data_IF_071450280450
#
_entry.id   IF_071450280450
#
_cell.length_a   1.000
_cell.length_b   1.000
_cell.length_c   1.000
_cell.angle_alpha   90.00
_cell.angle_beta   90.00
_cell.angle_gamma   90.00
#
_symmetry.space_group_name_H-M   'P 1'
#
loop_
_entity.id
_entity.type
_entity.pdbx_description
1 polymer ?
#
# COMPACT_ATOMS: atom_id res chain seq x y z
N UNK A 1 1.20 -13.31 16.48
CA UNK A 1 1.32 -12.20 15.63
C UNK A 1 2.88 -12.09 14.84
N UNK A 2 2.50 -12.18 13.56
CA UNK A 2 3.65 -12.06 12.27
C UNK A 2 3.71 -10.95 12.05
N UNK A 3 4.71 -10.27 11.68
CA UNK A 3 5.40 -8.74 10.79
C UNK A 3 4.67 -8.58 10.16
N UNK A 4 3.87 -9.15 9.30
CA UNK A 4 2.63 -7.78 8.54
C UNK A 4 1.45 -7.47 9.18
N UNK A 5 1.30 -8.54 10.11
CA UNK A 5 0.32 -7.99 11.37
C UNK A 5 0.47 -6.61 11.90
N UNK A 6 1.86 -6.79 12.67
CA UNK A 6 2.48 -5.64 13.49
C UNK A 6 2.40 -4.37 12.49
N UNK A 7 2.71 -4.33 11.18
CA UNK A 7 3.09 -3.40 10.30
C UNK A 7 1.48 -3.03 10.34
N UNK A 8 0.77 -3.76 9.78
CA UNK A 8 -0.79 -2.98 9.92
C UNK A 8 -0.79 -2.14 11.12
N UNK A 9 -0.66 -2.66 12.40
CA UNK A 9 -0.54 -1.56 13.58
C UNK A 9 0.00 -0.62 13.67
N UNK A 10 0.99 0.00 12.34
CA UNK A 10 1.89 0.75 12.55
C UNK A 10 3.32 0.91 13.40
N UNK A 11 3.51 -0.74 13.84
CA UNK A 11 4.53 -0.95 14.81
C UNK A 11 5.82 -0.99 13.94
N UNK A 12 5.70 -0.50 13.06
CA UNK A 12 7.13 -1.38 11.83
C UNK A 12 7.24 0.12 10.71
N UNK A 13 7.68 0.89 11.27
CA UNK A 13 8.19 2.50 10.59
C UNK A 13 9.13 1.78 9.63
N UNK A 14 10.38 1.05 10.07
CA UNK A 14 11.60 0.86 9.23
C UNK A 14 10.91 -0.49 7.87
N UNK A 15 9.27 -0.90 8.29
CA UNK A 15 9.43 -2.24 7.37
C UNK A 15 8.57 -1.35 6.21
N UNK A 16 8.80 -2.21 5.63
CA UNK A 16 7.77 -1.98 3.80
C UNK A 16 6.96 -2.97 3.60
N UNK A 17 5.40 -2.90 3.12
CA UNK A 17 5.18 -4.30 2.68
C UNK A 17 4.80 -3.96 1.55
N UNK A 18 4.54 -5.05 0.50
CA UNK A 18 4.46 -5.27 -0.75
C UNK A 18 3.44 -6.14 -0.86
N UNK A 19 2.40 -6.05 -1.74
CA UNK A 19 1.28 -6.79 -2.35
C UNK A 19 1.46 -7.30 -3.99
N UNK A 20 1.67 -8.18 -4.34
CA UNK A 20 1.72 -8.41 -6.20
C UNK A 20 0.76 -9.30 -6.20
N UNK A 21 0.17 -9.11 -7.58
CA UNK A 21 -1.04 -10.35 -8.06
C UNK A 21 -0.32 -11.68 -8.42
N UNK A 22 -0.97 -12.52 -8.06
CA UNK A 22 -0.54 -13.83 -9.22
C UNK A 22 0.19 -13.58 -10.79
N UNK A 23 -0.69 -12.33 -10.86
CA UNK A 23 -0.09 -12.08 -12.65
C UNK A 23 1.61 -11.89 -12.36
N UNK A 24 2.19 -10.90 -11.16
CA UNK A 24 3.48 -10.38 -11.07
C UNK A 24 4.12 -11.27 -10.43
N UNK A 25 3.89 -12.37 -9.85
CA UNK A 25 3.98 -13.23 -8.61
C UNK A 25 5.13 -14.09 -9.84
N UNK A 26 3.92 -14.80 -10.63
CA UNK A 26 4.67 -15.83 -11.77
C UNK A 26 6.41 -15.46 -12.41
N UNK A 27 6.33 -13.89 -12.84
CA UNK A 27 6.75 -13.39 -13.31
C UNK A 27 8.68 -13.61 -13.23
N UNK A 28 8.12 -13.68 -11.36
CA UNK A 28 9.17 -13.39 -10.16
C UNK A 28 8.97 -14.65 -9.17
N UNK A 29 9.13 -15.61 -9.36
CA UNK A 29 9.39 -17.27 -8.71
C UNK A 29 9.84 -17.20 -7.44
N UNK A 30 11.43 -16.55 -7.49
CA UNK A 30 11.84 -16.10 -6.39
C UNK A 30 10.71 -15.73 -4.73
N UNK A 31 9.92 -14.68 -5.12
CA UNK A 31 9.89 -13.91 -4.39
C UNK A 31 8.43 -14.42 -3.15
N UNK A 32 7.95 -15.90 -4.08
CA UNK A 32 6.89 -17.01 -3.54
C UNK A 32 7.55 -17.35 -2.60
N UNK A 33 8.48 -18.02 -2.20
CA UNK A 33 9.08 -18.60 -0.94
C UNK A 33 9.11 -17.76 0.06
N UNK A 34 9.54 -16.13 -0.10
CA UNK A 34 9.31 -15.23 1.07
C UNK A 34 8.55 -14.44 1.58
N UNK A 35 7.20 -15.00 0.33
CA UNK A 35 5.59 -13.71 0.66
C UNK A 35 4.68 -14.49 1.31
N UNK A 36 4.14 -13.91 2.00
CA UNK A 36 2.74 -14.83 2.56
C UNK A 36 1.54 -14.63 1.80
N UNK A 37 1.03 -15.95 0.74
CA UNK A 37 0.29 -16.22 0.08
C UNK A 37 -1.00 -15.62 0.28
N UNK A 38 -1.73 -15.22 -0.26
CA UNK A 38 -3.14 -14.97 0.06
C UNK A 38 -4.23 -14.99 -1.23
N UNK A 39 -5.45 -15.18 -1.11
CA UNK A 39 -6.32 -15.41 -2.42
C UNK A 39 -6.18 -14.59 -3.89
N UNK A 40 -5.72 -13.41 -4.16
CA UNK A 40 -5.33 -12.58 -5.16
C UNK A 40 -3.64 -12.61 -5.13
N UNK A 41 -2.75 -13.21 -4.92
CA UNK A 41 -1.07 -12.85 -4.86
C UNK A 41 -0.56 -13.58 -3.75
N UNK A 42 0.23 -12.37 -3.54
CA UNK A 42 0.81 -12.78 -2.22
C UNK A 42 1.41 -11.57 -1.78
N UNK A 43 2.01 -11.62 -0.38
CA UNK A 43 2.19 -10.23 0.75
C UNK A 43 3.45 -10.04 0.43
N UNK A 44 4.46 -9.45 0.84
CA UNK A 44 5.69 -9.64 1.54
C UNK A 44 5.81 -8.17 2.14
N UNK A 45 6.63 -8.36 3.53
CA UNK A 45 7.02 -7.47 4.60
C UNK A 45 8.87 -8.12 4.58
N UNK A 46 9.27 -6.79 4.42
CA UNK A 46 10.52 -6.26 4.24
C UNK A 46 11.22 -4.93 4.61
N UNK A 47 12.28 -5.24 5.37
CA UNK A 47 13.01 -4.15 5.70
C UNK A 47 13.34 -2.64 4.42
N UNK A 48 13.08 -1.86 4.86
CA UNK A 48 13.46 -0.35 3.85
C UNK A 48 14.78 -0.45 3.00
N UNK A 49 15.42 -1.10 3.73
CA UNK A 49 16.58 -1.26 2.63
C UNK A 49 17.00 -2.35 2.48
N UNK A 50 16.26 -3.55 2.09
CA UNK A 50 15.98 -4.33 0.62
C UNK A 50 14.89 -4.28 0.17
N UNK A 51 14.13 -3.10 0.35
CA UNK A 51 12.90 -2.97 -0.37
C UNK A 51 12.91 -1.91 -1.85
N UNK A 52 14.09 -1.14 -2.02
CA UNK A 52 14.31 -0.57 -3.10
C UNK A 52 14.87 -1.59 -3.89
N UNK A 53 15.38 -2.66 -4.20
CA UNK A 53 16.01 -3.60 -4.74
C UNK A 53 14.60 -4.17 -5.56
N UNK A 54 13.80 -4.99 -4.59
CA UNK A 54 13.09 -5.80 -4.82
C UNK A 54 11.76 -5.07 -5.62
N UNK A 55 11.01 -3.75 -5.27
CA UNK A 55 10.61 -3.14 -6.05
C UNK A 55 10.94 -2.63 -7.35
N UNK A 56 12.39 -2.26 -7.20
CA UNK A 56 12.61 -1.95 -8.32
C UNK A 56 12.95 -3.14 -9.82
N UNK A 57 13.35 -4.13 -9.17
CA UNK A 57 12.94 -5.47 -9.75
C UNK A 57 11.36 -5.80 -10.26
N UNK A 58 10.42 -5.30 -9.40
CA UNK A 58 8.94 -6.04 -9.92
C UNK A 58 8.78 -4.94 -10.67
N UNK A 59 8.25 -3.57 -10.64
CA UNK A 59 7.87 -2.60 -10.65
C UNK A 59 8.73 -1.69 -12.52
N UNK A 60 10.17 -1.93 -12.20
CA UNK A 60 10.93 -0.95 -13.20
C UNK A 60 11.17 0.41 -13.00
N UNK A 61 11.07 0.65 -11.02
CA UNK A 61 11.25 2.01 -11.09
C UNK A 61 11.44 1.69 -9.51
N UNK A 62 12.10 2.57 -8.90
CA UNK A 62 12.02 2.73 -7.40
C UNK A 62 10.94 3.00 -6.18
N UNK A 63 11.10 3.25 -5.06
CA UNK A 63 9.36 3.19 -4.28
C UNK A 63 9.59 4.58 -4.40
N UNK A 64 10.31 5.16 -4.30
CA UNK A 64 10.05 7.21 -4.50
C UNK A 64 9.26 7.29 -5.74
N UNK A 65 10.00 7.15 -6.80
CA UNK A 65 9.27 7.30 -8.09
C UNK A 65 7.92 6.51 -8.33
N UNK A 66 7.81 5.63 -7.71
CA UNK A 66 6.23 5.04 -7.94
C UNK A 66 5.61 6.03 -7.08
N UNK A 67 5.63 6.27 -5.52
CA UNK A 67 5.22 7.19 -5.03
C UNK A 67 4.59 8.67 -5.36
N UNK A 68 5.73 8.76 -6.29
CA UNK A 68 5.47 10.29 -6.82
C UNK A 68 4.38 10.48 -7.65
N UNK A 69 4.47 9.37 -8.42
CA UNK A 69 3.67 9.28 -9.50
C UNK A 69 2.02 9.10 -9.15
N UNK A 70 2.09 8.07 -8.12
CA UNK A 70 0.95 7.65 -7.92
C UNK A 70 -0.02 9.01 -6.80
N UNK A 71 0.88 8.92 -6.18
CA UNK A 71 0.15 10.54 -4.93
C UNK A 71 -1.15 11.69 -5.30
N UNK A 72 -1.02 11.89 -6.90
CA UNK A 72 -1.75 12.65 -7.56
C UNK A 72 -3.13 12.28 -8.03
N UNK A 73 -3.21 10.90 -7.43
CA UNK A 73 -4.84 10.44 -7.49
C UNK A 73 -5.40 9.52 -5.83
N UNK A 74 -6.17 9.73 -5.67
CA UNK A 74 -7.18 9.37 -4.69
C UNK A 74 -8.12 7.90 -4.48
N UNK A 75 -8.01 6.61 -4.66
CA UNK A 75 -8.76 5.99 -4.04
C UNK A 75 -8.57 5.21 -2.67
N UNK A 76 -9.87 4.28 -3.04
CA UNK A 76 -9.74 3.26 -1.55
C UNK A 76 -9.06 2.71 -1.47
N UNK A 77 -8.17 2.12 -0.58
CA UNK A 77 -7.21 0.68 -0.52
C UNK A 77 -7.62 -0.07 0.47
N UNK A 78 -7.75 -1.00 0.19
CA UNK A 78 -7.79 -2.41 1.29
C UNK A 78 -7.23 -2.00 2.51
N UNK A 79 -8.02 -2.11 4.33
CA UNK A 79 -7.26 -2.22 4.99
C UNK A 79 -6.31 -3.12 5.30
N UNK A 80 -6.79 -4.26 4.55
CA UNK A 80 -5.47 -5.48 4.63
C UNK A 80 -4.56 -5.23 3.62
N UNK A 81 -4.35 -4.21 2.77
CA UNK A 81 -3.32 -4.06 1.65
C UNK A 81 -3.00 -5.03 1.00
N UNK A 82 -4.29 -5.99 0.36
CA UNK A 82 -4.35 -6.85 -0.50
C UNK A 82 -5.32 -6.90 -1.84
N UNK A 83 -6.29 -5.20 -1.91
CA UNK A 83 -6.67 -4.89 -2.87
C UNK A 83 -6.73 -3.23 -3.26
N UNK A 84 -7.27 -3.00 -3.91
CA UNK A 84 -7.25 -0.83 -4.18
C UNK A 84 -8.47 -0.88 -5.31
N UNK A 85 -9.51 0.65 -5.37
CA UNK A 85 -10.25 0.54 -6.09
C UNK A 85 -9.16 1.35 -7.64
N UNK A 86 -9.88 0.48 -8.79
CA UNK A 86 -9.38 1.13 -9.98
C UNK A 86 -10.10 2.49 -10.24
N UNK A 87 -8.94 3.31 -10.15
CA UNK A 87 -9.33 5.14 -10.31
C UNK A 87 -9.98 5.77 -11.66
N UNK A 88 -9.95 4.74 -12.39
CA UNK A 88 -10.92 4.52 -13.68
C UNK A 88 -12.32 3.86 -13.77
N UNK A 89 -13.11 3.61 -12.01
CA UNK A 89 -14.01 3.04 -12.13
C UNK A 89 -14.11 1.63 -12.97
N UNK A 90 -13.18 0.79 -13.46
CA UNK A 90 -13.85 -0.19 -13.69
C UNK A 90 -13.53 -1.47 -12.78
N UNK A 91 -14.86 -2.06 -13.04
CA UNK A 91 -14.46 -3.37 -12.17
C UNK A 91 -14.10 -4.65 -12.94
N UNK A 92 -13.73 -5.02 -14.04
CA UNK A 92 -13.18 -5.69 -14.69
C UNK A 92 -11.40 -5.90 -14.62
N UNK A 93 -11.07 -4.36 -13.85
CA UNK A 93 -9.68 -4.50 -13.03
C UNK A 93 -9.80 -4.90 -11.77
N UNK A 94 -8.60 -5.10 -11.77
CA UNK A 94 -7.46 -6.08 -10.55
C UNK A 94 -5.94 -5.00 -10.01
N UNK A 95 -5.88 -5.02 -8.70
CA UNK A 95 -4.92 -4.23 -8.42
C UNK A 95 -3.75 -5.67 -8.84
N UNK A 96 -2.63 -4.94 -9.53
CA UNK A 96 -1.72 -5.46 -9.74
C UNK A 96 -0.30 -5.42 -8.48
N UNK A 97 -0.34 -4.45 -7.95
CA UNK A 97 0.66 -4.25 -7.07
C UNK A 97 0.14 -3.28 -6.03
N UNK A 98 0.82 -3.44 -4.66
CA UNK A 98 0.44 -2.58 -3.72
C UNK A 98 2.18 -2.25 -2.82
N UNK A 99 2.38 -0.74 -2.75
CA UNK A 99 3.42 -0.33 -1.83
C UNK A 99 3.28 0.40 -0.75
N UNK A 100 3.15 0.27 0.55
CA UNK A 100 2.54 0.53 1.66
C UNK A 100 4.11 0.87 2.98
N UNK A 101 4.44 1.91 3.30
CA UNK A 101 5.44 2.27 4.34
C UNK A 101 4.01 2.69 5.77
N UNK A 102 4.73 2.42 6.70
CA UNK A 102 4.16 3.33 8.03
C UNK A 102 5.26 4.36 8.50
N UNK A 103 4.73 5.79 8.77
CA UNK A 103 5.24 6.62 9.33
C UNK A 103 4.48 6.74 10.90
N UNK A 104 5.47 7.11 11.78
CA UNK A 104 5.36 6.90 13.23
C UNK A 104 4.49 8.61 13.69
N UNK A 105 3.67 8.34 14.82
CA UNK A 105 2.77 9.60 15.23
C UNK A 105 4.17 10.76 15.56
N UNK A 106 3.27 11.98 14.77
CA UNK A 106 4.36 13.54 14.64
C UNK A 106 3.37 13.96 15.21
N UNK A 107 2.97 14.77 16.35
CA UNK A 107 2.17 16.33 17.00
C UNK A 107 2.80 17.55 15.91
N UNK A 108 4.21 17.57 15.36
CA UNK A 108 4.27 18.79 15.04
C UNK A 108 3.93 19.28 13.56
N UNK A 109 3.81 17.75 13.09
CA UNK A 109 2.93 17.66 11.17
C UNK A 109 1.79 18.12 11.08
N UNK A 110 0.63 17.06 12.63
CA UNK A 110 -0.34 18.06 12.56
C UNK A 110 -1.12 17.05 11.82
N UNK A 111 -2.26 17.04 11.48
CA UNK A 111 -3.21 16.43 10.38
C UNK A 111 -3.20 15.05 11.04
N UNK A 112 -3.45 13.77 10.12
CA UNK A 112 -3.27 12.51 10.81
C UNK A 112 -2.37 12.28 11.30
N UNK A 113 -1.25 13.08 10.73
CA UNK A 113 -0.03 12.37 12.18
C UNK A 113 0.09 12.53 13.34
N UNK A 114 -1.00 13.47 14.10
CA UNK A 114 -1.14 13.96 15.15
C UNK A 114 -2.32 13.08 15.77
N UNK A 115 -2.62 12.23 14.92
CA UNK A 115 -3.75 11.03 15.54
C UNK A 115 -3.08 9.84 15.92
N UNK A 116 -1.99 9.26 14.84
CA UNK A 116 -1.18 8.15 15.65
C UNK A 116 -0.55 7.74 14.36
N UNK A 117 0.26 6.57 14.41
CA UNK A 117 1.26 6.08 13.15
C UNK A 117 -0.05 6.04 11.80
N UNK A 118 0.44 6.64 10.76
CA UNK A 118 0.23 6.88 9.56
C UNK A 118 0.66 5.67 8.51
N UNK A 119 -0.24 4.98 7.71
CA UNK A 119 -0.05 3.60 6.75
C UNK A 119 -0.19 5.13 5.50
N UNK A 120 0.94 5.39 4.62
CA UNK A 120 0.71 5.54 3.46
C UNK A 120 0.88 4.21 2.42
N UNK A 121 -0.50 3.99 1.49
CA UNK A 121 -0.31 2.94 0.37
C UNK A 121 -0.47 3.59 -0.80
N UNK A 122 0.47 3.06 -2.02
CA UNK A 122 0.17 3.54 -3.43
C UNK A 122 0.04 2.14 -4.41
N UNK A 123 -0.76 2.12 -5.10
CA UNK A 123 -1.43 1.18 -5.75
C UNK A 123 -0.95 1.49 -7.29
N UNK A 124 -1.11 0.20 -8.18
CA UNK A 124 -1.33 -0.07 -9.81
C UNK A 124 -2.22 -1.36 -9.80
N UNK A 125 -2.70 -0.35 -10.87
CA UNK A 125 -4.20 -1.43 -11.39
C UNK A 125 -3.26 -2.02 -12.37
N UNK A 126 -4.22 -2.89 -13.15
CA UNK A 126 -3.90 -3.50 -14.08
C UNK A 126 -4.07 -3.00 -15.57
N UNK A 127 -4.95 -2.15 -15.59
CA UNK A 127 -4.81 -1.39 -16.88
C UNK A 127 -3.86 0.04 -16.69
N UNK A 128 -2.64 -0.13 -15.74
CA UNK A 128 -1.71 0.70 -15.75
C UNK A 128 -1.60 2.06 -14.74
N UNK A 129 -2.81 2.36 -14.52
CA UNK A 129 -3.28 3.59 -13.78
C UNK A 129 -2.92 3.12 -11.99
N UNK A 130 -2.06 4.41 -11.40
CA UNK A 130 -1.83 4.64 -10.43
C UNK A 130 -1.95 5.37 -9.48
N UNK A 131 -2.76 5.52 -8.04
CA UNK A 131 -3.62 5.81 -7.05
C UNK A 131 -2.54 5.97 -5.66
N UNK A 132 -3.13 6.47 -4.74
CA UNK A 132 -2.64 6.77 -3.50
C UNK A 132 -3.51 6.74 -2.12
N UNK A 133 -3.70 5.78 -1.03
CA UNK A 133 -4.37 6.23 -0.02
C UNK A 133 -3.31 6.55 1.10
N UNK A 134 -4.10 7.17 1.96
CA UNK A 134 -3.19 7.03 3.68
C UNK A 134 -4.52 7.68 4.57
N UNK A 135 -3.86 6.35 5.91
CA UNK A 135 -4.90 6.46 7.03
C UNK A 135 -3.98 6.41 8.53
N UNK A 136 -4.67 6.49 9.30
CA UNK A 136 -4.19 6.15 11.18
C UNK A 136 -4.09 5.08 11.08
N UNK A 137 -3.37 3.72 11.29
CA UNK A 137 -3.50 2.47 11.18
C UNK A 137 -4.33 2.05 12.39
N UNK A 138 -4.89 2.80 13.51
CA UNK A 138 -5.76 2.68 14.67
C UNK A 138 -7.30 2.71 13.70
N UNK A 139 -6.78 3.72 13.42
CA UNK A 139 -8.88 4.40 13.17
C UNK A 139 -8.86 4.50 11.32
N UNK A 140 -8.55 3.63 10.71
CA UNK A 140 -8.77 3.52 9.27
C UNK A 140 -9.90 3.59 8.79
N UNK A 141 -11.23 3.23 9.27
CA UNK A 141 -12.45 3.38 8.85
C UNK A 141 -12.80 5.18 8.82
N UNK A 142 -12.13 5.71 9.95
CA UNK A 142 -12.00 7.10 10.55
C UNK A 142 -11.41 8.25 9.56
N UNK A 143 -10.75 7.35 9.07
CA UNK A 143 -9.24 8.10 7.98
C UNK A 143 -9.24 8.01 6.59
N UNK A 144 -8.70 8.56 5.85
CA UNK A 144 -8.31 7.82 4.58
C UNK A 144 -9.85 7.37 3.71
N UNK A 145 -9.62 7.30 2.29
CA UNK A 145 -10.42 6.92 1.88
C UNK A 145 -11.70 5.99 1.82
N UNK A 146 -12.54 6.00 1.77
CA UNK A 146 -13.49 4.71 2.11
C UNK A 146 -13.78 4.35 0.85
N UNK A 147 -14.42 2.95 0.75
CA UNK A 147 -15.56 2.55 -0.15
C UNK A 147 -16.42 2.92 -1.35
N UNK A 148 -16.35 2.84 -2.39
CA UNK A 148 -16.94 3.87 -3.19
C UNK A 148 -16.58 5.34 -3.27
N UNK A 149 -15.56 6.27 -2.32
CA UNK A 149 -15.17 7.71 -2.47
C UNK A 149 -13.82 7.46 -3.48
N UNK A 150 -13.78 8.59 -3.52
CA UNK A 150 -12.00 9.44 -3.88
C UNK A 150 -12.23 10.32 -2.66
N UNK A 151 -12.62 11.05 -2.18
CA UNK A 151 -12.61 11.95 -1.05
C UNK A 151 -12.44 11.32 0.28
N UNK A 152 -11.03 11.28 0.78
CA UNK A 152 -10.46 11.13 2.11
C UNK A 152 -11.76 11.26 3.59
N UNK A 153 -12.17 11.04 4.48
CA UNK A 153 -13.13 11.48 5.69
C UNK A 153 -12.41 12.58 6.44
N UNK A 154 -10.78 13.00 6.52
CA UNK A 154 -10.87 14.25 7.02
C UNK A 154 -10.71 15.26 6.21
N UNK A 155 -11.32 14.93 5.34
CA UNK A 155 -11.17 16.74 3.48
C UNK A 155 -13.29 16.46 3.45
N UNK A 156 -13.91 15.61 4.12
CA UNK A 156 -15.08 15.44 3.92
C UNK A 156 -16.01 17.04 4.72
#
# INVERSE_FOLDING_TARGET
>A
MNSYDEFLAGNRHDDIVLFLSEHVVDEHSAIRNRALSVETGCVLTISGTRAQQIVEAAIGMGPMAFAKKAMGTRVHVDRELKDAACPSGRTDHETEFILAFSEAENQAVGGLYAQGPVIHAYTQCSCGALAADKWVADAPTETGVQPGSSVPVEEK
#
